data_IF_595123371448
#
_entry.id   IF_595123371448
#
_cell.length_a   1.000
_cell.length_b   1.000
_cell.length_c   1.000
_cell.angle_alpha   90.00
_cell.angle_beta   90.00
_cell.angle_gamma   90.00
#
_symmetry.space_group_name_H-M   'P 1'
#
loop_
_entity.id
_entity.type
_entity.pdbx_description
1 polymer ?
2 non-polymer ?
3 water ?
#
# COMPACT_ATOMS: atom_id res chain seq x y z
N UNK A 1 10.19 -15.64 -15.18
CA UNK A 1 9.25 -14.54 -15.55
C UNK A 1 7.90 -14.71 -14.86
N UNK A 2 7.38 -13.63 -14.29
CA UNK A 2 6.06 -13.64 -13.67
C UNK A 2 5.03 -14.23 -14.62
N UNK A 3 4.25 -15.20 -14.15
CA UNK A 3 3.23 -15.82 -15.00
C UNK A 3 2.10 -14.83 -15.25
N UNK A 4 1.39 -15.00 -16.35
CA UNK A 4 0.21 -14.16 -16.63
C UNK A 4 -0.82 -14.28 -15.51
N UNK A 5 -1.01 -15.50 -15.00
CA UNK A 5 -1.95 -15.73 -13.90
C UNK A 5 -1.55 -14.93 -12.66
N UNK A 6 -0.26 -15.02 -12.29
CA UNK A 6 0.26 -14.27 -11.13
C UNK A 6 0.19 -12.76 -11.34
N UNK A 7 0.46 -12.32 -12.56
CA UNK A 7 0.40 -10.90 -12.88
C UNK A 7 -1.02 -10.38 -12.68
N UNK A 8 -2.01 -11.15 -13.11
CA UNK A 8 -3.40 -10.77 -12.91
C UNK A 8 -3.72 -10.66 -11.42
N UNK A 9 -3.26 -11.65 -10.64
CA UNK A 9 -3.52 -11.63 -9.20
C UNK A 9 -2.87 -10.42 -8.53
N UNK A 10 -1.65 -10.11 -8.93
CA UNK A 10 -0.94 -8.95 -8.36
C UNK A 10 -1.64 -7.64 -8.72
N UNK A 11 -1.99 -7.51 -9.99
CA UNK A 11 -2.57 -6.27 -10.48
C UNK A 11 -4.02 -6.05 -10.07
N UNK A 12 -4.78 -7.14 -9.94
CA UNK A 12 -6.24 -7.02 -9.93
C UNK A 12 -6.99 -7.66 -8.77
N UNK A 13 -6.30 -8.46 -7.96
CA UNK A 13 -6.99 -9.18 -6.88
C UNK A 13 -6.68 -8.61 -5.51
N UNK A 14 -7.72 -8.25 -4.78
CA UNK A 14 -7.62 -7.91 -3.36
C UNK A 14 -8.87 -8.39 -2.65
N UNK A 15 -8.96 -9.70 -2.50
CA UNK A 15 -10.15 -10.34 -1.95
C UNK A 15 -10.38 -9.95 -0.50
N UNK A 16 -11.61 -9.57 -0.19
CA UNK A 16 -11.98 -9.18 1.17
C UNK A 16 -13.19 -8.28 1.21
N UNK A 17 -13.80 -8.17 2.39
CA UNK A 17 -15.03 -7.40 2.57
C UNK A 17 -14.85 -5.90 2.75
N UNK A 18 -13.72 -5.50 3.32
CA UNK A 18 -13.48 -4.09 3.63
C UNK A 18 -12.07 -3.65 3.26
N UNK A 19 -11.76 -3.66 1.94
CA UNK A 19 -10.40 -3.37 1.49
C UNK A 19 -9.90 -1.96 1.84
N UNK A 20 -10.82 -1.00 1.87
CA UNK A 20 -10.47 0.41 2.13
C UNK A 20 -10.53 0.79 3.61
N UNK A 21 -10.88 -0.16 4.47
CA UNK A 21 -10.95 0.07 5.92
C UNK A 21 -9.65 0.61 6.48
N UNK A 22 -9.76 1.53 7.44
CA UNK A 22 -8.60 2.07 8.14
C UNK A 22 -7.80 0.96 8.83
N UNK A 23 -8.48 -0.14 9.18
CA UNK A 23 -7.82 -1.30 9.77
C UNK A 23 -6.77 -1.92 8.85
N UNK A 24 -6.88 -1.63 7.55
CA UNK A 24 -5.95 -2.17 6.55
C UNK A 24 -4.78 -1.26 6.23
N UNK A 25 -4.73 -0.09 6.89
CA UNK A 25 -3.70 0.91 6.58
C UNK A 25 -2.29 0.31 6.64
N UNK A 26 -1.95 -0.33 7.77
CA UNK A 26 -0.62 -0.91 7.92
C UNK A 26 -0.33 -1.99 6.87
N UNK A 27 -1.31 -2.85 6.57
CA UNK A 27 -1.12 -3.85 5.53
C UNK A 27 -0.70 -3.22 4.22
N UNK A 28 -1.38 -2.13 3.85
CA UNK A 28 -1.12 -1.45 2.58
C UNK A 28 0.19 -0.68 2.62
N UNK A 29 0.40 0.06 3.71
CA UNK A 29 1.57 0.93 3.83
C UNK A 29 2.86 0.16 3.96
N UNK A 30 2.85 -0.90 4.76
CA UNK A 30 4.05 -1.72 4.95
C UNK A 30 4.45 -2.34 3.62
N UNK A 31 3.46 -2.68 2.81
CA UNK A 31 3.72 -3.19 1.47
C UNK A 31 4.27 -2.10 0.56
N UNK A 32 3.56 -0.98 0.48
CA UNK A 32 3.93 0.14 -0.38
C UNK A 32 5.33 0.66 -0.07
N UNK A 33 5.64 0.79 1.22
CA UNK A 33 6.91 1.38 1.65
C UNK A 33 8.02 0.33 1.79
N UNK A 34 7.78 -0.83 1.22
CA UNK A 34 8.82 -1.86 0.98
C UNK A 34 9.36 -2.48 2.26
N UNK A 35 8.48 -2.72 3.22
CA UNK A 35 8.89 -3.37 4.47
C UNK A 35 8.31 -4.77 4.63
N UNK A 36 7.87 -5.35 3.51
CA UNK A 36 7.37 -6.73 3.49
C UNK A 36 8.06 -7.58 2.42
N UNK A 37 9.22 -7.12 1.95
CA UNK A 37 10.03 -7.88 1.00
C UNK A 37 11.06 -8.73 1.74
N UNK A 38 11.04 -10.04 1.49
CA UNK A 38 11.97 -10.97 2.12
C UNK A 38 11.47 -11.51 3.46
N UNK A 39 10.94 -10.60 4.28
CA UNK A 39 10.35 -10.94 5.57
C UNK A 39 9.37 -9.82 5.95
N UNK A 40 8.48 -10.10 6.90
CA UNK A 40 7.60 -9.06 7.41
C UNK A 40 8.33 -8.30 8.51
N UNK A 41 8.52 -7.01 8.31
CA UNK A 41 9.07 -6.20 9.38
C UNK A 41 8.06 -6.24 10.54
N UNK A 42 8.49 -6.70 11.72
CA UNK A 42 7.53 -6.95 12.81
C UNK A 42 6.86 -5.72 13.42
N UNK A 43 7.58 -4.60 13.49
CA UNK A 43 7.10 -3.38 14.14
C UNK A 43 7.54 -2.19 13.32
N UNK A 44 6.62 -1.29 12.99
CA UNK A 44 7.00 -0.06 12.30
C UNK A 44 6.02 1.05 12.60
N UNK A 45 6.57 2.25 12.80
CA UNK A 45 5.78 3.44 13.08
C UNK A 45 5.77 4.41 11.90
N UNK A 46 4.58 4.89 11.54
CA UNK A 46 4.43 6.00 10.60
C UNK A 46 4.02 7.26 11.34
N UNK A 47 4.61 8.38 10.97
CA UNK A 47 4.35 9.66 11.62
C UNK A 47 3.55 10.56 10.68
N UNK A 48 2.46 11.13 11.18
CA UNK A 48 1.57 11.94 10.34
C UNK A 48 1.77 13.46 10.42
N UNK A 49 2.75 13.86 11.22
CA UNK A 49 3.09 15.26 11.37
C UNK A 49 3.96 15.72 10.20
N UNK A 50 4.02 17.03 10.01
CA UNK A 50 4.89 17.64 9.02
C UNK A 50 6.32 17.17 9.21
N UNK A 51 7.03 16.98 8.11
CA UNK A 51 8.46 16.68 8.17
C UNK A 51 9.24 17.77 8.91
N UNK A 52 8.77 19.02 8.85
CA UNK A 52 9.40 20.10 9.60
C UNK A 52 9.39 19.82 11.11
N UNK A 53 8.25 19.34 11.61
CA UNK A 53 8.11 19.02 13.03
C UNK A 53 8.97 17.84 13.42
N UNK A 54 9.08 16.84 12.54
CA UNK A 54 9.90 15.67 12.82
C UNK A 54 11.39 16.03 12.78
N UNK A 55 11.78 16.80 11.77
CA UNK A 55 13.16 17.30 11.70
C UNK A 55 13.54 18.13 12.93
N UNK A 56 12.56 18.90 13.45
CA UNK A 56 12.80 19.75 14.62
C UNK A 56 13.17 18.94 15.87
N UNK A 57 12.82 17.66 15.88
CA UNK A 57 13.11 16.81 17.05
C UNK A 57 14.62 16.69 17.27
N UNK A 58 15.39 16.79 16.19
CA UNK A 58 16.85 16.74 16.23
C UNK A 58 17.47 17.90 17.01
N UNK A 59 16.65 18.90 17.35
CA UNK A 59 17.09 20.00 18.21
C UNK A 59 16.36 20.02 19.54
N UNK A 60 15.67 18.93 19.87
CA UNK A 60 14.86 18.86 21.09
C UNK A 60 15.55 18.07 22.21
N UNK A 61 14.81 17.23 22.93
CA UNK A 61 15.34 16.57 24.14
C UNK A 61 16.25 15.39 23.80
N UNK A 62 17.53 15.51 24.17
CA UNK A 62 18.48 14.40 24.02
C UNK A 62 18.10 13.22 24.92
N UNK A 63 18.07 12.02 24.33
CA UNK A 63 17.87 10.78 25.08
C UNK A 63 18.76 9.68 24.48
N UNK A 64 19.15 8.71 25.30
CA UNK A 64 19.92 7.58 24.78
C UNK A 64 19.02 6.69 23.93
N UNK A 65 19.54 6.27 22.79
CA UNK A 65 18.84 5.32 21.94
C UNK A 65 18.72 4.00 22.67
N UNK A 66 17.68 3.23 22.33
CA UNK A 66 17.47 1.91 22.92
C UNK A 66 18.69 1.01 22.75
N UNK A 67 19.41 1.18 21.64
CA UNK A 67 20.58 0.34 21.35
C UNK A 67 21.90 0.87 21.89
N UNK A 68 21.83 1.92 22.71
CA UNK A 68 23.03 2.46 23.35
C UNK A 68 23.75 3.53 22.56
N UNK A 69 23.31 3.81 21.34
CA UNK A 69 23.85 4.94 20.58
C UNK A 69 23.41 6.23 21.24
N UNK A 70 24.14 7.31 20.96
CA UNK A 70 24.01 8.55 21.71
C UNK A 70 23.66 9.71 20.77
N UNK A 71 22.84 9.41 19.79
CA UNK A 71 22.39 10.43 18.83
C UNK A 71 20.87 10.48 18.71
N UNK A 72 20.17 10.07 19.77
CA UNK A 72 18.72 10.09 19.80
C UNK A 72 18.15 11.32 20.48
N UNK A 73 16.94 11.65 20.09
CA UNK A 73 16.24 12.85 20.55
C UNK A 73 14.78 12.50 20.70
N UNK A 74 14.17 13.00 21.77
CA UNK A 74 12.75 12.81 22.02
C UNK A 74 12.00 14.09 21.67
N UNK A 75 10.85 13.93 21.02
CA UNK A 75 9.99 15.08 20.70
C UNK A 75 9.45 15.71 21.98
N UNK A 76 9.44 17.04 22.00
CA UNK A 76 8.95 17.77 23.18
C UNK A 76 7.45 17.56 23.36
N UNK A 77 6.74 17.44 22.25
CA UNK A 77 5.30 17.23 22.27
C UNK A 77 4.95 15.86 21.67
N UNK A 78 3.74 15.39 21.94
CA UNK A 78 3.24 14.18 21.30
C UNK A 78 2.99 14.45 19.83
N UNK A 79 2.98 13.37 19.06
CA UNK A 79 2.71 13.43 17.63
C UNK A 79 1.68 12.37 17.27
N UNK A 80 0.89 12.67 16.24
CA UNK A 80 -0.05 11.71 15.69
C UNK A 80 0.73 10.70 14.88
N UNK A 81 0.69 9.45 15.32
CA UNK A 81 1.43 8.38 14.67
C UNK A 81 0.56 7.16 14.50
N UNK A 82 0.99 6.26 13.62
CA UNK A 82 0.34 4.98 13.45
C UNK A 82 1.36 3.90 13.74
N UNK A 83 0.99 3.04 14.67
CA UNK A 83 1.80 1.93 15.11
C UNK A 83 1.36 0.70 14.31
N UNK A 84 2.33 0.09 13.60
CA UNK A 84 2.07 -1.13 12.85
C UNK A 84 2.82 -2.30 13.47
N UNK A 85 2.07 -3.33 13.83
CA UNK A 85 2.63 -4.51 14.48
C UNK A 85 2.01 -5.76 13.91
N UNK A 86 2.86 -6.72 13.54
CA UNK A 86 2.39 -8.00 13.03
C UNK A 86 1.38 -8.64 13.96
N UNK A 87 0.34 -9.22 13.37
CA UNK A 87 -0.64 -10.00 14.12
C UNK A 87 -0.07 -11.38 14.40
N UNK A 88 -0.70 -12.11 15.33
CA UNK A 88 -0.29 -13.48 15.64
C UNK A 88 -0.44 -14.42 14.47
N UNK A 89 -1.28 -14.03 13.50
CA UNK A 89 -1.57 -14.84 12.32
C UNK A 89 -0.69 -14.52 11.11
N UNK A 90 -0.01 -13.38 11.16
CA UNK A 90 0.89 -12.95 10.09
C UNK A 90 2.00 -13.94 9.81
N UNK A 91 2.15 -14.30 8.54
CA UNK A 91 3.17 -15.24 8.10
C UNK A 91 3.61 -14.90 6.68
N UNK A 92 4.87 -14.47 6.53
CA UNK A 92 5.44 -14.18 5.21
C UNK A 92 5.19 -15.35 4.26
N UNK A 93 4.83 -15.07 2.98
CA UNK A 93 4.72 -13.77 2.33
C UNK A 93 3.40 -13.03 2.55
N UNK A 94 2.53 -13.59 3.39
CA UNK A 94 1.27 -12.94 3.76
C UNK A 94 1.42 -12.18 5.07
N UNK A 95 2.01 -10.99 4.97
CA UNK A 95 2.23 -10.15 6.14
C UNK A 95 0.91 -9.50 6.56
N UNK A 96 0.61 -9.55 7.85
CA UNK A 96 -0.61 -8.96 8.39
C UNK A 96 -0.29 -8.11 9.61
N UNK A 97 -0.90 -6.94 9.67
CA UNK A 97 -0.60 -5.97 10.70
C UNK A 97 -1.83 -5.45 11.41
N UNK A 98 -1.67 -5.22 12.71
CA UNK A 98 -2.64 -4.45 13.48
C UNK A 98 -2.26 -2.99 13.36
N UNK A 99 -3.22 -2.18 12.91
CA UNK A 99 -3.08 -0.74 12.80
C UNK A 99 -3.63 -0.07 14.06
N UNK A 100 -2.78 0.71 14.74
CA UNK A 100 -3.20 1.48 15.91
C UNK A 100 -2.80 2.93 15.77
N UNK A 101 -3.78 3.81 15.79
CA UNK A 101 -3.53 5.24 15.79
C UNK A 101 -3.41 5.73 17.22
N UNK A 102 -2.27 6.34 17.52
CA UNK A 102 -2.00 6.87 18.86
C UNK A 102 -1.33 8.22 18.77
N UNK A 103 -1.32 8.93 19.90
CA UNK A 103 -0.53 10.14 20.03
C UNK A 103 0.51 9.88 21.10
N UNK A 104 1.77 9.90 20.69
CA UNK A 104 2.90 9.60 21.57
C UNK A 104 4.07 10.50 21.25
N UNK A 105 4.99 10.65 22.20
CA UNK A 105 6.27 11.27 21.88
C UNK A 105 7.05 10.30 21.02
N UNK A 106 7.83 10.82 20.08
CA UNK A 106 8.69 9.96 19.27
C UNK A 106 10.14 10.14 19.66
N UNK A 107 10.92 9.08 19.52
CA UNK A 107 12.36 9.14 19.72
C UNK A 107 13.00 8.71 18.42
N UNK A 108 13.83 9.59 17.88
CA UNK A 108 14.53 9.30 16.63
C UNK A 108 16.03 9.49 16.79
N UNK A 109 16.81 8.75 16.00
CA UNK A 109 18.24 9.04 15.89
C UNK A 109 18.42 10.07 14.79
N UNK A 110 19.30 11.03 15.04
CA UNK A 110 19.62 12.07 14.07
C UNK A 110 21.07 11.98 13.63
N UNK A 111 21.27 12.08 12.32
CA UNK A 111 22.59 11.92 11.75
C UNK A 111 22.75 12.67 10.44
N UNK A 112 23.98 12.70 9.96
CA UNK A 112 24.30 13.43 8.75
C UNK A 112 24.48 14.92 8.96
N UNK A 113 24.71 15.62 7.85
CA UNK A 113 24.81 17.06 7.85
C UNK A 113 24.01 17.54 6.63
N UNK A 114 22.91 18.26 6.87
CA UNK A 114 22.34 18.65 8.16
C UNK A 114 21.91 17.44 8.96
N UNK A 115 21.84 17.59 10.28
CA UNK A 115 21.45 16.49 11.14
C UNK A 115 19.95 16.30 11.05
N UNK A 116 19.53 15.16 10.50
CA UNK A 116 18.12 14.87 10.28
C UNK A 116 17.78 13.47 10.81
N UNK A 117 16.48 13.18 10.97
CA UNK A 117 16.14 11.82 11.43
C UNK A 117 16.63 10.73 10.47
N UNK A 118 17.32 9.72 11.03
CA UNK A 118 17.85 8.61 10.23
C UNK A 118 17.36 7.25 10.72
N UNK A 119 16.77 7.22 11.91
CA UNK A 119 16.24 5.97 12.47
C UNK A 119 15.10 6.29 13.40
N UNK A 120 14.08 5.44 13.41
CA UNK A 120 13.01 5.59 14.39
C UNK A 120 13.32 4.66 15.55
N UNK A 121 13.53 5.24 16.73
CA UNK A 121 14.00 4.44 17.87
C UNK A 121 12.87 3.85 18.71
N UNK A 122 11.91 4.70 19.07
CA UNK A 122 10.83 4.32 19.97
C UNK A 122 9.73 5.36 19.95
N UNK A 123 8.55 4.95 20.41
CA UNK A 123 7.51 5.89 20.78
C UNK A 123 7.23 5.71 22.27
N UNK A 124 6.98 6.81 22.97
CA UNK A 124 6.79 6.79 24.43
C UNK A 124 5.58 7.61 24.86
N UNK B 1 22.88 4.43 -3.71
CA UNK B 1 22.31 3.80 -2.48
C UNK B 1 21.41 4.80 -1.78
N UNK B 2 20.23 4.33 -1.36
CA UNK B 2 19.26 5.15 -0.65
C UNK B 2 19.90 5.80 0.57
N UNK B 3 19.73 7.12 0.70
CA UNK B 3 20.27 7.82 1.87
C UNK B 3 19.50 7.42 3.11
N UNK B 4 20.17 7.50 4.27
CA UNK B 4 19.52 7.23 5.54
C UNK B 4 18.34 8.18 5.77
N UNK B 5 18.50 9.44 5.36
CA UNK B 5 17.40 10.40 5.48
C UNK B 5 16.20 9.97 4.65
N UNK B 6 16.46 9.55 3.41
CA UNK B 6 15.41 9.08 2.52
C UNK B 6 14.78 7.79 3.03
N UNK B 7 15.60 6.89 3.57
CA UNK B 7 15.11 5.65 4.17
C UNK B 7 14.17 5.95 5.33
N UNK B 8 14.54 6.93 6.16
CA UNK B 8 13.67 7.30 7.28
C UNK B 8 12.33 7.83 6.75
N UNK B 9 12.37 8.67 5.71
CA UNK B 9 11.15 9.21 5.12
C UNK B 9 10.28 8.09 4.54
N UNK B 10 10.91 7.13 3.88
CA UNK B 10 10.17 6.00 3.32
C UNK B 10 9.53 5.13 4.40
N UNK B 11 10.30 4.81 5.43
CA UNK B 11 9.84 3.87 6.43
C UNK B 11 8.88 4.49 7.45
N UNK B 12 9.02 5.79 7.68
CA UNK B 12 8.39 6.40 8.85
C UNK B 12 7.56 7.65 8.65
N UNK B 13 7.59 8.24 7.46
CA UNK B 13 6.85 9.48 7.24
C UNK B 13 5.61 9.28 6.38
N UNK B 14 4.47 9.73 6.91
CA UNK B 14 3.27 9.85 6.10
C UNK B 14 2.52 11.14 6.47
N UNK B 15 3.18 12.26 6.17
CA UNK B 15 2.69 13.59 6.53
C UNK B 15 1.47 13.99 5.70
N UNK B 16 1.37 13.40 4.51
CA UNK B 16 0.42 13.88 3.51
C UNK B 16 -0.89 13.13 3.50
N UNK B 17 -1.07 12.21 4.45
CA UNK B 17 -2.24 11.34 4.43
C UNK B 17 -2.84 11.08 5.80
N UNK B 18 -4.13 10.75 5.78
CA UNK B 18 -4.84 10.32 6.96
C UNK B 18 -4.94 8.80 6.98
N UNK B 19 -4.52 8.17 8.08
CA UNK B 19 -4.67 6.72 8.18
C UNK B 19 -6.13 6.25 8.26
N UNK B 20 -7.05 7.17 8.56
CA UNK B 20 -8.48 6.85 8.60
C UNK B 20 -9.19 7.09 7.27
N UNK B 21 -8.44 7.47 6.24
CA UNK B 21 -9.02 7.69 4.91
C UNK B 21 -9.47 6.40 4.23
N UNK B 22 -10.62 6.48 3.57
CA UNK B 22 -11.09 5.42 2.68
C UNK B 22 -10.69 5.71 1.24
N UNK B 23 -10.33 6.96 0.95
CA UNK B 23 -10.07 7.38 -0.42
C UNK B 23 -8.60 7.31 -0.84
N UNK B 24 -7.74 6.89 0.09
CA UNK B 24 -6.31 6.74 -0.16
C UNK B 24 -5.98 5.32 -0.62
N UNK B 25 -7.00 4.48 -0.68
CA UNK B 25 -6.80 3.07 -1.04
C UNK B 25 -6.00 2.87 -2.33
N UNK B 26 -6.43 3.52 -3.41
CA UNK B 26 -5.75 3.33 -4.69
C UNK B 26 -4.29 3.80 -4.63
N UNK B 27 -4.05 4.93 -3.99
CA UNK B 27 -2.68 5.42 -3.83
C UNK B 27 -1.78 4.38 -3.20
N UNK B 28 -2.28 3.74 -2.15
CA UNK B 28 -1.48 2.75 -1.44
C UNK B 28 -1.39 1.44 -2.18
N UNK B 29 -2.51 0.98 -2.74
CA UNK B 29 -2.53 -0.32 -3.40
C UNK B 29 -1.78 -0.33 -4.73
N UNK B 30 -1.91 0.74 -5.50
CA UNK B 30 -1.16 0.86 -6.76
C UNK B 30 0.34 0.86 -6.48
N UNK B 31 0.73 1.48 -5.36
CA UNK B 31 2.11 1.47 -4.91
C UNK B 31 2.52 0.05 -4.46
N UNK B 32 1.75 -0.52 -3.53
CA UNK B 32 2.01 -1.86 -3.02
C UNK B 32 2.17 -2.91 -4.13
N UNK B 33 1.28 -2.87 -5.11
CA UNK B 33 1.23 -3.88 -6.18
C UNK B 33 2.09 -3.52 -7.40
N UNK B 34 3.00 -2.55 -7.20
CA UNK B 34 4.10 -2.28 -8.14
C UNK B 34 3.63 -1.75 -9.50
N UNK B 35 2.61 -0.89 -9.45
CA UNK B 35 2.08 -0.26 -10.65
C UNK B 35 2.38 1.23 -10.69
N UNK B 36 3.29 1.66 -9.82
CA UNK B 36 3.75 3.06 -9.81
C UNK B 36 5.25 3.18 -10.03
N UNK B 37 5.88 2.09 -10.48
CA UNK B 37 7.31 2.08 -10.78
C UNK B 37 7.57 2.41 -12.25
N UNK B 38 8.46 3.37 -12.50
CA UNK B 38 8.80 3.78 -13.88
C UNK B 38 7.81 4.77 -14.46
N UNK B 39 6.52 4.50 -14.25
CA UNK B 39 5.42 5.39 -14.61
C UNK B 39 4.18 5.05 -13.77
N UNK B 40 3.23 5.97 -13.71
CA UNK B 40 1.95 5.71 -13.05
C UNK B 40 1.05 4.99 -14.02
N UNK B 41 0.65 3.76 -13.69
CA UNK B 41 -0.35 3.09 -14.50
C UNK B 41 -1.62 3.95 -14.43
N UNK B 42 -2.14 4.40 -15.58
CA UNK B 42 -3.24 5.38 -15.54
C UNK B 42 -4.58 4.84 -15.01
N UNK B 43 -4.85 3.57 -15.26
CA UNK B 43 -6.14 2.96 -14.91
C UNK B 43 -5.92 1.55 -14.43
N UNK B 44 -6.52 1.21 -13.29
CA UNK B 44 -6.45 -0.15 -12.79
C UNK B 44 -7.62 -0.49 -11.89
N UNK B 45 -8.12 -1.72 -12.04
CA UNK B 45 -9.22 -2.21 -11.22
C UNK B 45 -8.75 -3.30 -10.27
N UNK B 46 -9.15 -3.18 -9.01
CA UNK B 46 -8.98 -4.25 -8.02
C UNK B 46 -10.32 -4.89 -7.74
N UNK B 47 -10.31 -6.21 -7.67
CA UNK B 47 -11.51 -6.99 -7.44
C UNK B 47 -11.48 -7.57 -6.04
N UNK B 48 -12.59 -7.44 -5.32
CA UNK B 48 -12.66 -7.82 -3.90
C UNK B 48 -13.43 -9.10 -3.62
N UNK B 49 -14.00 -9.70 -4.67
CA UNK B 49 -14.58 -11.03 -4.55
C UNK B 49 -13.46 -12.06 -4.38
N UNK B 50 -13.85 -13.29 -4.03
CA UNK B 50 -12.88 -14.36 -3.87
C UNK B 50 -12.17 -14.68 -5.18
N UNK B 51 -10.95 -15.17 -5.08
CA UNK B 51 -10.22 -15.62 -6.25
C UNK B 51 -11.01 -16.70 -7.00
N UNK B 52 -11.66 -17.59 -6.25
CA UNK B 52 -12.49 -18.62 -6.87
C UNK B 52 -13.60 -18.01 -7.73
N UNK B 53 -14.29 -17.00 -7.21
CA UNK B 53 -15.35 -16.34 -7.97
C UNK B 53 -14.82 -15.66 -9.24
N UNK B 54 -13.64 -15.06 -9.14
CA UNK B 54 -13.06 -14.38 -10.29
C UNK B 54 -12.59 -15.40 -11.35
N UNK B 55 -11.94 -16.46 -10.89
CA UNK B 55 -11.58 -17.56 -11.79
C UNK B 55 -12.79 -18.12 -12.52
N UNK B 56 -13.91 -18.21 -11.82
CA UNK B 56 -15.14 -18.77 -12.40
C UNK B 56 -15.69 -17.96 -13.58
N UNK B 57 -15.33 -16.68 -13.67
CA UNK B 57 -15.78 -15.85 -14.79
C UNK B 57 -15.35 -16.43 -16.14
N UNK B 58 -14.22 -17.13 -16.15
CA UNK B 58 -13.72 -17.77 -17.38
C UNK B 58 -14.67 -18.85 -17.93
N UNK B 59 -15.63 -19.27 -17.10
CA UNK B 59 -16.64 -20.24 -17.53
C UNK B 59 -18.01 -19.60 -17.71
N UNK B 60 -18.06 -18.27 -17.68
CA UNK B 60 -19.32 -17.54 -17.77
C UNK B 60 -19.56 -16.96 -19.18
N UNK B 61 -20.15 -15.77 -19.29
CA UNK B 61 -20.60 -15.28 -20.60
C UNK B 61 -19.46 -14.79 -21.50
N UNK B 62 -19.30 -15.43 -22.66
CA UNK B 62 -18.38 -14.96 -23.69
C UNK B 62 -18.82 -13.62 -24.27
N UNK B 63 -17.92 -12.64 -24.25
CA UNK B 63 -18.22 -11.31 -24.77
C UNK B 63 -17.05 -10.76 -25.58
N UNK B 64 -17.29 -9.70 -26.34
CA UNK B 64 -16.24 -9.04 -27.10
C UNK B 64 -15.16 -8.45 -26.18
N UNK B 65 -13.90 -8.62 -26.55
CA UNK B 65 -12.79 -7.94 -25.87
C UNK B 65 -12.65 -6.57 -26.50
N UNK B 66 -12.26 -5.59 -25.69
CA UNK B 66 -11.97 -4.25 -26.22
C UNK B 66 -10.89 -4.29 -27.29
N UNK B 67 -9.96 -5.25 -27.18
CA UNK B 67 -8.88 -5.38 -28.15
C UNK B 67 -9.19 -6.33 -29.31
N UNK B 68 -10.43 -6.79 -29.37
CA UNK B 68 -10.85 -7.63 -30.50
C UNK B 68 -10.44 -9.08 -30.44
N UNK B 69 -9.78 -9.51 -29.36
CA UNK B 69 -9.50 -10.93 -29.19
C UNK B 69 -10.78 -11.63 -28.81
N UNK B 70 -10.77 -12.96 -28.84
CA UNK B 70 -11.98 -13.72 -28.65
C UNK B 70 -11.91 -14.58 -27.40
N UNK B 71 -11.22 -14.08 -26.37
CA UNK B 71 -11.02 -14.82 -25.14
C UNK B 71 -11.54 -14.09 -23.89
N UNK B 72 -12.49 -13.17 -24.09
CA UNK B 72 -13.04 -12.40 -22.97
C UNK B 72 -14.36 -12.94 -22.46
N UNK B 73 -14.55 -12.80 -21.15
CA UNK B 73 -15.69 -13.34 -20.46
C UNK B 73 -16.18 -12.30 -19.48
N UNK B 74 -17.51 -12.18 -19.38
CA UNK B 74 -18.16 -11.24 -18.49
C UNK B 74 -18.77 -11.98 -17.31
N UNK B 75 -18.61 -11.42 -16.12
CA UNK B 75 -19.21 -12.02 -14.92
C UNK B 75 -20.73 -11.97 -15.01
N UNK B 76 -21.35 -13.08 -14.63
CA UNK B 76 -22.82 -13.19 -14.62
C UNK B 76 -23.46 -12.22 -13.64
N UNK B 77 -22.76 -11.94 -12.55
CA UNK B 77 -23.23 -11.03 -11.53
C UNK B 77 -22.26 -9.87 -11.40
N UNK B 78 -22.73 -8.75 -10.86
CA UNK B 78 -21.82 -7.67 -10.53
C UNK B 78 -20.91 -8.16 -9.40
N UNK B 79 -19.74 -7.53 -9.31
CA UNK B 79 -18.77 -7.83 -8.30
C UNK B 79 -18.35 -6.55 -7.62
N UNK B 80 -17.95 -6.68 -6.35
CA UNK B 80 -17.37 -5.56 -5.63
C UNK B 80 -15.96 -5.34 -6.12
N UNK B 81 -15.74 -4.16 -6.71
CA UNK B 81 -14.45 -3.79 -7.24
C UNK B 81 -14.10 -2.35 -6.84
N UNK B 82 -12.82 -2.01 -6.98
CA UNK B 82 -12.37 -0.64 -6.81
C UNK B 82 -11.73 -0.17 -8.11
N UNK B 83 -12.23 0.96 -8.61
CA UNK B 83 -11.70 1.59 -9.80
C UNK B 83 -10.66 2.62 -9.37
N UNK B 84 -9.46 2.51 -9.93
CA UNK B 84 -8.39 3.46 -9.64
C UNK B 84 -8.02 4.21 -10.91
N UNK B 85 -8.19 5.53 -10.89
CA UNK B 85 -7.87 6.40 -12.02
C UNK B 85 -6.89 7.46 -11.60
N UNK B 86 -5.85 7.66 -12.41
CA UNK B 86 -4.90 8.70 -12.15
C UNK B 86 -5.60 10.06 -12.16
N UNK B 87 -5.31 10.88 -11.16
CA UNK B 87 -5.90 12.22 -11.07
C UNK B 87 -5.22 13.18 -12.04
N UNK B 88 -5.86 14.32 -12.28
CA UNK B 88 -5.32 15.35 -13.16
C UNK B 88 -4.02 15.97 -12.66
N UNK B 89 -3.84 15.94 -11.34
CA UNK B 89 -2.64 16.51 -10.71
C UNK B 89 -1.50 15.51 -10.60
N UNK B 90 -1.83 14.22 -10.73
CA UNK B 90 -0.83 13.16 -10.67
C UNK B 90 0.29 13.33 -11.70
N UNK B 91 1.52 13.24 -11.21
CA UNK B 91 2.70 13.34 -12.06
C UNK B 91 3.79 12.47 -11.45
N UNK B 92 4.24 11.46 -12.20
CA UNK B 92 5.32 10.58 -11.77
C UNK B 92 6.53 11.39 -11.31
N UNK B 93 7.18 11.00 -10.19
CA UNK B 93 6.95 9.80 -9.37
C UNK B 93 5.92 9.97 -8.25
N UNK B 94 5.14 11.05 -8.29
CA UNK B 94 4.05 11.26 -7.34
C UNK B 94 2.73 10.86 -7.97
N UNK B 95 2.47 9.55 -7.99
CA UNK B 95 1.27 9.00 -8.59
C UNK B 95 0.08 9.13 -7.68
N UNK B 96 -0.95 9.84 -8.15
CA UNK B 96 -2.16 10.09 -7.37
C UNK B 96 -3.38 9.53 -8.10
N UNK B 97 -4.24 8.86 -7.33
CA UNK B 97 -5.41 8.18 -7.89
C UNK B 97 -6.70 8.57 -7.19
N UNK B 98 -7.76 8.65 -7.98
CA UNK B 98 -9.12 8.67 -7.46
C UNK B 98 -9.59 7.23 -7.25
N UNK B 99 -10.04 6.94 -6.03
CA UNK B 99 -10.58 5.65 -5.65
C UNK B 99 -12.10 5.70 -5.77
N UNK B 100 -12.67 4.77 -6.54
CA UNK B 100 -14.13 4.65 -6.60
C UNK B 100 -14.55 3.23 -6.25
N UNK B 101 -15.39 3.11 -5.23
CA UNK B 101 -15.99 1.83 -4.89
C UNK B 101 -17.12 1.60 -5.87
N UNK B 102 -17.07 0.46 -6.55
CA UNK B 102 -18.08 0.16 -7.55
C UNK B 102 -18.56 -1.28 -7.49
N UNK B 103 -19.79 -1.50 -7.93
CA UNK B 103 -20.30 -2.84 -8.15
C UNK B 103 -20.71 -2.92 -9.61
N UNK B 104 -19.88 -3.58 -10.40
CA UNK B 104 -20.09 -3.70 -11.83
C UNK B 104 -19.74 -5.12 -12.25
N UNK B 105 -20.19 -5.50 -13.44
CA UNK B 105 -19.74 -6.76 -14.00
C UNK B 105 -18.32 -6.55 -14.48
N UNK B 106 -17.49 -7.56 -14.30
CA UNK B 106 -16.13 -7.47 -14.83
C UNK B 106 -16.03 -8.27 -16.11
N UNK B 107 -15.18 -7.79 -17.02
CA UNK B 107 -14.83 -8.52 -18.23
C UNK B 107 -13.35 -8.80 -18.11
N UNK B 108 -12.98 -10.07 -18.22
CA UNK B 108 -11.58 -10.47 -18.16
C UNK B 108 -11.23 -11.32 -19.36
N UNK B 109 -9.97 -11.24 -19.80
CA UNK B 109 -9.47 -12.17 -20.78
C UNK B 109 -8.94 -13.38 -20.01
N UNK B 110 -9.22 -14.57 -20.53
CA UNK B 110 -8.75 -15.80 -19.90
C UNK B 110 -7.79 -16.56 -20.79
N UNK B 111 -6.80 -17.17 -20.16
CA UNK B 111 -5.78 -17.93 -20.88
C UNK B 111 -5.13 -18.97 -20.00
N UNK B 112 -4.30 -19.81 -20.61
CA UNK B 112 -3.64 -20.89 -19.88
C UNK B 112 -4.53 -22.12 -19.79
N UNK B 113 -3.98 -23.17 -19.18
CA UNK B 113 -4.71 -24.41 -18.93
C UNK B 113 -4.33 -24.85 -17.52
N UNK B 114 -5.26 -24.69 -16.55
CA UNK B 114 -6.64 -24.25 -16.71
C UNK B 114 -6.77 -22.80 -17.13
N UNK B 115 -7.88 -22.48 -17.80
CA UNK B 115 -8.12 -21.14 -18.28
C UNK B 115 -8.47 -20.25 -17.09
N UNK B 116 -7.60 -19.28 -16.83
CA UNK B 116 -7.74 -18.37 -15.70
C UNK B 116 -7.61 -16.93 -16.20
N UNK B 117 -8.08 -15.94 -15.42
CA UNK B 117 -7.96 -14.55 -15.86
C UNK B 117 -6.50 -14.13 -16.04
N UNK B 118 -6.21 -13.52 -17.19
CA UNK B 118 -4.86 -13.04 -17.50
C UNK B 118 -4.79 -11.54 -17.81
N UNK B 119 -5.95 -10.92 -17.96
CA UNK B 119 -6.02 -9.50 -18.30
C UNK B 119 -7.37 -8.96 -17.85
N UNK B 120 -7.35 -7.79 -17.24
CA UNK B 120 -8.60 -7.12 -16.89
C UNK B 120 -9.01 -6.22 -18.05
N UNK B 121 -10.15 -6.51 -18.65
CA UNK B 121 -10.55 -5.80 -19.86
C UNK B 121 -11.38 -4.56 -19.59
N UNK B 122 -12.43 -4.72 -18.78
CA UNK B 122 -13.39 -3.64 -18.54
C UNK B 122 -14.31 -3.95 -17.38
N UNK B 123 -14.90 -2.90 -16.83
CA UNK B 123 -16.02 -3.07 -15.91
C UNK B 123 -17.20 -2.38 -16.53
N UNK B 124 -18.35 -3.05 -16.54
CA UNK B 124 -19.53 -2.54 -17.26
C UNK B 124 -20.81 -2.74 -16.44
#
# INVERSE_FOLDING_TARGET
KESAAAKFERQHMDSGNSPSSSSNYCNLMMCCRKMTQGKCKPVNTFVHESLADVKAVCSQKKVTCKNGQTNCYQSKSTMRITDCRETGSSKYPNCAYKTTQVEKHIIVACGGKPSVPVHFDASV
KESAAAKFERQHMDSGNSPSSSSNYCNLMMCCRKMTQGKCKPVNTFVHESLADVKAVCSQKKVTCKNGQTNCYQSKSTMRITDCRETGSSKYPNCAYKTTQVEKHIIVACGGKPSVPVHFDASV
#
